data_IF_608897391022
#
_entry.id   IF_608897391022
#
_cell.length_a   1.000
_cell.length_b   1.000
_cell.length_c   1.000
_cell.angle_alpha   90.00
_cell.angle_beta   90.00
_cell.angle_gamma   90.00
#
_symmetry.space_group_name_H-M   'P 1'
#
loop_
_entity.id
_entity.type
_entity.pdbx_description
1 polymer ?
#
# COMPACT_ATOMS: atom_id res chain seq x y z
N UNK A 1 14.43 10.39 43.04
CA UNK A 1 15.33 10.28 41.82
C UNK A 1 14.43 9.31 41.04
N UNK A 2 13.54 9.59 40.44
CA UNK A 2 13.00 8.57 38.70
C UNK A 2 13.12 9.86 37.74
N UNK A 3 14.00 9.55 36.67
CA UNK A 3 14.15 10.33 35.63
C UNK A 3 12.89 9.54 34.37
N UNK A 4 11.99 10.73 34.12
CA UNK A 4 11.36 9.80 33.01
C UNK A 4 12.27 10.11 31.68
N UNK A 5 12.49 9.39 31.28
CA UNK A 5 12.75 9.65 29.57
C UNK A 5 11.37 10.40 28.59
N UNK A 6 12.18 11.01 27.99
CA UNK A 6 11.69 12.12 27.24
C UNK A 6 10.87 11.16 26.38
N UNK A 7 9.48 11.06 25.69
CA UNK A 7 8.57 11.42 24.99
C UNK A 7 9.10 11.14 23.39
N UNK A 8 9.57 9.50 23.11
CA UNK A 8 10.24 9.45 21.64
C UNK A 8 8.89 9.59 20.48
N UNK A 9 9.19 10.37 19.61
CA UNK A 9 7.80 11.01 18.24
C UNK A 9 7.49 9.52 18.24
N UNK A 10 6.03 9.60 18.12
CA UNK A 10 5.20 8.28 17.90
C UNK A 10 5.01 8.33 16.27
N UNK A 11 5.82 7.59 15.38
CA UNK A 11 5.59 8.05 13.82
C UNK A 11 4.26 7.33 13.71
N UNK A 12 3.44 8.25 13.01
CA UNK A 12 2.02 8.09 12.27
C UNK A 12 2.29 7.19 10.55
N UNK A 13 2.11 6.07 11.47
CA UNK A 13 2.71 5.13 9.99
C UNK A 13 1.75 5.29 8.80
N UNK A 14 0.17 5.55 9.23
CA UNK A 14 -0.81 5.95 8.79
C UNK A 14 -0.57 6.91 7.52
N UNK A 15 -0.34 8.04 8.27
CA UNK A 15 0.17 9.53 7.01
C UNK A 15 0.97 8.74 6.10
N UNK A 16 2.31 8.58 6.55
CA UNK A 16 3.11 8.49 5.71
C UNK A 16 2.70 6.95 4.32
N UNK A 17 2.04 6.24 5.08
CA UNK A 17 1.38 5.57 3.71
C UNK A 17 0.49 6.30 2.89
N UNK A 18 -0.44 7.11 3.56
CA UNK A 18 -1.23 7.91 2.50
C UNK A 18 -0.79 8.88 1.31
N UNK A 19 0.54 9.53 2.29
CA UNK A 19 1.49 10.53 1.46
C UNK A 19 2.45 9.34 0.44
N UNK A 20 2.87 8.33 0.52
CA UNK A 20 3.26 7.22 -0.75
C UNK A 20 2.46 7.21 -1.29
N UNK A 21 0.93 6.55 -1.08
CA UNK A 21 0.13 5.96 -1.97
C UNK A 21 -0.98 6.42 -1.90
N UNK A 22 -0.88 7.86 -2.78
CA UNK A 22 -2.05 8.82 -2.67
C UNK A 22 -3.81 7.91 -3.25
N UNK A 23 -4.92 7.40 -2.94
CA UNK A 23 -5.55 6.80 -3.15
C UNK A 23 -6.36 8.06 -3.97
N UNK A 24 -6.60 8.01 -5.43
CA UNK A 24 -7.85 8.50 -6.03
C UNK A 24 -9.13 8.14 -6.42
N UNK A 25 -10.20 9.15 -5.79
CA UNK A 25 -11.59 8.74 -6.37
C UNK A 25 -11.56 8.44 -8.03
N UNK A 26 -11.85 7.15 -8.37
CA UNK A 26 -12.24 6.68 -9.64
C UNK A 26 -13.75 6.34 -9.43
N UNK A 27 -14.31 7.55 -8.43
CA UNK A 27 -16.14 6.82 -8.81
C UNK A 27 -16.81 7.32 -10.29
N UNK A 28 -16.71 6.29 -11.17
CA UNK A 28 -17.93 6.35 -12.29
C UNK A 28 -19.21 6.28 -11.42
N UNK A 29 -20.03 7.55 -11.56
CA UNK A 29 -21.61 7.27 -10.93
C UNK A 29 -22.05 6.00 -10.36
N UNK A 30 -22.04 5.06 -11.81
CA UNK A 30 -22.62 3.94 -11.62
C UNK A 30 -21.90 2.61 -10.57
N UNK A 31 -21.04 3.11 -9.74
CA UNK A 31 -19.59 2.05 -9.52
C UNK A 31 -20.30 1.58 -8.09
N UNK A 32 -20.48 0.47 -7.69
CA UNK A 32 -20.78 0.04 -6.39
C UNK A 32 -19.79 0.09 -5.38
N UNK A 33 -20.44 0.16 -4.03
CA UNK A 33 -19.09 0.28 -3.04
C UNK A 33 -18.29 -0.84 -3.00
N UNK A 34 -18.38 -2.15 -2.95
CA UNK A 34 -17.15 -3.07 -3.16
C UNK A 34 -16.57 -2.79 -4.60
N UNK A 35 -17.06 -2.34 -5.90
CA UNK A 35 -15.85 -2.04 -6.89
C UNK A 35 -15.43 -0.67 -6.68
N UNK A 36 -15.64 0.21 -5.97
CA UNK A 36 -14.88 1.55 -5.46
C UNK A 36 -13.73 1.07 -4.55
N UNK A 37 -13.70 0.51 -3.16
CA UNK A 37 -13.45 -0.14 -2.73
C UNK A 37 -12.04 -0.71 -3.57
N UNK A 38 -12.30 -1.97 -4.20
CA UNK A 38 -11.84 -2.96 -4.69
C UNK A 38 -10.78 -1.76 -5.35
N UNK A 39 -11.15 -0.93 -6.36
CA UNK A 39 -10.79 0.20 -7.01
C UNK A 39 -9.37 0.56 -6.43
N UNK A 40 -9.55 1.04 -5.26
CA UNK A 40 -8.55 1.44 -4.28
C UNK A 40 -7.84 1.26 -4.08
N UNK A 41 -8.35 -0.28 -3.62
CA UNK A 41 -7.15 -1.88 -3.33
C UNK A 41 -6.24 -1.68 -4.73
N UNK A 42 -6.94 -2.14 -5.65
CA UNK A 42 -5.70 -1.51 -6.93
C UNK A 42 -5.05 -0.83 -7.07
N UNK A 43 -5.53 0.24 -7.04
CA UNK A 43 -4.23 1.25 -6.96
C UNK A 43 -3.33 1.51 -6.02
N UNK A 44 -4.08 1.06 -4.79
CA UNK A 44 -2.64 1.24 -4.06
C UNK A 44 -1.77 -0.08 -4.48
N UNK A 45 -2.05 -1.39 -4.67
CA UNK A 45 -1.50 -2.05 -5.37
C UNK A 45 -0.04 -1.46 -6.55
N UNK A 46 -1.01 -0.64 -7.01
CA UNK A 46 0.11 0.03 -8.84
C UNK A 46 1.17 1.00 -8.35
N UNK A 47 0.87 1.59 -6.82
CA UNK A 47 1.83 2.60 -6.62
C UNK A 47 2.76 1.75 -5.65
N UNK A 48 2.47 0.75 -4.75
CA UNK A 48 3.09 0.39 -4.32
C UNK A 48 4.09 -0.89 -5.23
N UNK A 49 3.83 -1.25 -6.03
CA UNK A 49 4.68 -2.42 -7.05
C UNK A 49 5.71 -0.84 -7.67
N UNK A 50 5.11 0.65 -8.45
CA UNK A 50 6.44 1.16 -8.97
C UNK A 50 6.94 2.17 -7.77
N UNK A 51 6.67 1.99 -6.26
CA UNK A 51 8.23 2.52 -5.67
C UNK A 51 8.38 1.23 -5.68
N UNK A 52 8.41 -0.08 -5.62
CA UNK A 52 9.11 -1.12 -5.15
C UNK A 52 10.22 -1.32 -6.32
N UNK A 53 9.82 -1.12 -7.81
CA UNK A 53 10.42 -1.25 -9.05
C UNK A 53 11.51 0.15 -8.92
N UNK A 54 11.36 1.07 -8.78
CA UNK A 54 12.01 2.12 -8.74
C UNK A 54 13.12 2.40 -7.35
N UNK A 55 13.15 1.42 -6.35
CA UNK A 55 13.73 0.84 -5.70
C UNK A 55 14.96 0.38 -5.73
N UNK A 56 14.24 -1.11 -6.46
CA UNK A 56 15.12 -2.23 -7.22
C UNK A 56 16.52 -1.49 -8.21
N UNK A 57 15.33 -0.59 -9.00
CA UNK A 57 16.07 0.40 -10.15
C UNK A 57 17.06 1.19 -9.94
N UNK A 58 16.81 1.43 -8.40
CA UNK A 58 18.13 2.44 -7.90
C UNK A 58 19.38 1.68 -6.86
N UNK A 59 18.98 0.16 -7.14
CA UNK A 59 20.03 -0.67 -6.25
C UNK A 59 19.58 -0.63 -4.83
N UNK A 60 18.95 -0.44 -4.35
CA UNK A 60 18.33 0.06 -3.19
C UNK A 60 17.58 -1.78 -2.40
N UNK A 61 16.84 -2.55 -3.70
CA UNK A 61 17.03 -4.06 -3.45
C UNK A 61 16.97 -4.72 -4.11
N UNK A 62 17.36 -5.82 -4.25
CA UNK A 62 18.01 -6.85 -5.12
C UNK A 62 16.22 -7.27 -5.92
N UNK A 63 16.59 -7.80 -7.39
CA UNK A 63 15.66 -8.19 -8.18
C UNK A 63 14.51 -9.48 -7.28
N UNK A 64 15.20 -10.47 -6.82
CA UNK A 64 14.43 -10.93 -5.70
C UNK A 64 13.67 -10.63 -4.71
N UNK A 65 14.35 -9.71 -4.06
CA UNK A 65 13.24 -9.19 -2.40
C UNK A 65 12.25 -8.37 -3.50
N UNK A 66 12.70 -7.35 -4.12
CA UNK A 66 11.32 -6.91 -5.29
C UNK A 66 10.20 -7.75 -5.76
N UNK A 67 10.55 -8.58 -6.23
CA UNK A 67 9.85 -10.05 -6.42
C UNK A 67 8.67 -10.80 -5.28
N UNK A 68 9.67 -11.02 -4.41
CA UNK A 68 8.66 -11.42 -3.07
C UNK A 68 7.96 -10.67 -2.20
N UNK A 69 8.35 -9.01 -2.54
CA UNK A 69 7.35 -8.04 -2.36
C UNK A 69 6.10 -7.77 -3.13
N UNK A 70 6.62 -7.81 -4.29
CA UNK A 70 5.36 -8.15 -5.13
C UNK A 70 4.33 -8.76 -5.37
N UNK A 71 5.14 -10.26 -5.07
CA UNK A 71 3.93 -11.32 -4.69
C UNK A 71 2.74 -11.50 -3.71
N UNK A 72 4.06 -10.86 -2.65
CA UNK A 72 2.91 -10.47 -1.30
C UNK A 72 1.59 -9.44 -1.29
N UNK A 73 2.28 -8.66 -2.11
CA UNK A 73 1.16 -7.80 -2.39
C UNK A 73 0.05 -7.99 -3.72
N UNK A 74 0.61 -8.70 -4.57
CA UNK A 74 -0.49 -9.88 -5.24
C UNK A 74 -1.57 -10.47 -4.41
N UNK A 75 -0.87 -11.23 -3.71
CA UNK A 75 -1.82 -11.84 -2.74
C UNK A 75 -2.95 -11.71 -1.98
N UNK A 76 -2.34 -10.48 -1.09
CA UNK A 76 -3.02 -9.26 -0.83
C UNK A 76 -4.44 -8.93 -1.80
N UNK A 77 -3.73 -8.21 -2.84
CA UNK A 77 -4.85 -7.79 -3.73
C UNK A 77 -5.95 -9.24 -4.33
N UNK A 78 -5.56 -10.42 -4.35
CA UNK A 78 -6.52 -11.51 -5.01
C UNK A 78 -7.25 -11.52 -3.78
N UNK A 79 -6.95 -12.05 -2.58
CA UNK A 79 -8.08 -11.74 -1.38
C UNK A 79 -9.06 -10.55 -1.09
N UNK A 80 -8.47 -9.37 -1.95
CA UNK A 80 -9.49 -8.57 -1.39
C UNK A 80 -10.37 -8.34 -2.27
N UNK A 81 -10.11 -8.92 -3.94
CA UNK A 81 -11.26 -9.25 -4.65
C UNK A 81 -11.60 -10.37 -4.52
N UNK A 82 -11.40 -11.41 -3.95
CA UNK A 82 -12.36 -12.55 -3.88
C UNK A 82 -13.02 -11.96 -2.10
N UNK A 83 -13.05 -11.24 -1.96
CA UNK A 83 -13.76 -10.56 -0.55
C UNK A 83 -15.00 -9.77 -1.18
N UNK A 84 -14.58 -8.77 -1.76
CA UNK A 84 -15.30 -7.77 -2.36
C UNK A 84 -16.32 -8.03 -3.96
N UNK A 85 -15.35 -8.87 -4.49
CA UNK A 85 -16.23 -8.70 -5.50
C UNK A 85 -16.75 -10.55 -6.05
N UNK A 86 -16.25 -11.41 -5.66
CA UNK A 86 -16.59 -13.02 -5.54
C UNK A 86 -18.12 -12.37 -4.76
#
# INVERSE_FOLDING_TARGET
MAVTEPDAPQEDTHAKEQFLYPIHSTSSQEATFPQVIFSANLQEFAQRVSIICALQGNGKLSPVEAFDMIKHLWSRLESSRSTLLD
#
